data_IF_924208349728
#
_entry.id   IF_924208349728
#
_cell.length_a   1.000
_cell.length_b   1.000
_cell.length_c   1.000
_cell.angle_alpha   90.00
_cell.angle_beta   90.00
_cell.angle_gamma   90.00
#
_symmetry.space_group_name_H-M   'P 1'
#
loop_
_entity.id
_entity.type
_entity.pdbx_description
1 polymer ?
#
# COMPACT_ATOMS: atom_id res chain seq x y z
N UNK A 1 -26.43 -13.95 -1.36
CA UNK A 1 -24.86 -13.09 -1.44
C UNK A 1 -25.01 -11.86 -1.96
N UNK A 2 -24.26 -11.14 -1.63
CA UNK A 2 -24.44 -9.40 -1.91
C UNK A 2 -22.42 -8.77 -1.84
N UNK A 3 -22.73 -8.03 -3.02
CA UNK A 3 -21.49 -7.19 -3.59
C UNK A 3 -21.64 -5.84 -3.54
N UNK A 4 -20.38 -5.35 -2.32
CA UNK A 4 -20.59 -4.25 -2.45
C UNK A 4 -19.61 -3.18 -3.13
N UNK A 5 -20.32 -2.68 -4.25
CA UNK A 5 -19.42 -1.49 -5.25
C UNK A 5 -19.31 -0.03 -4.11
N UNK A 6 -18.13 0.41 -4.35
CA UNK A 6 -17.39 1.54 -3.46
C UNK A 6 -17.17 2.14 -4.35
N UNK A 7 -17.88 3.81 -4.28
CA UNK A 7 -17.03 4.52 -5.61
C UNK A 7 -17.28 5.81 -4.52
N UNK A 8 -15.90 6.01 -4.08
CA UNK A 8 -15.74 7.43 -3.26
C UNK A 8 -14.28 7.70 -3.22
N UNK A 9 -14.16 8.89 -2.74
CA UNK A 9 -12.16 9.03 -2.91
C UNK A 9 -11.66 8.85 -1.64
N UNK A 10 -12.33 8.17 -0.50
CA UNK A 10 -11.42 8.40 0.88
C UNK A 10 -11.87 6.83 1.22
N UNK A 11 -11.43 6.60 2.31
CA UNK A 11 -11.87 5.11 3.10
C UNK A 11 -13.23 5.73 4.19
N UNK A 12 -14.17 4.88 3.99
CA UNK A 12 -15.08 4.94 5.26
C UNK A 12 -15.22 3.35 6.23
N UNK A 13 -16.26 3.84 6.76
CA UNK A 13 -16.51 2.72 7.66
C UNK A 13 -16.89 1.55 7.25
N UNK A 14 -17.03 0.43 7.39
CA UNK A 14 -17.35 -1.00 7.08
C UNK A 14 -17.71 -1.56 7.77
N UNK A 15 -18.33 -1.34 8.62
CA UNK A 15 -19.37 -2.07 9.92
C UNK A 15 -20.22 -3.40 9.65
N UNK A 16 -20.52 -3.66 8.22
CA UNK A 16 -21.37 -4.55 7.85
C UNK A 16 -20.24 -5.41 6.49
N UNK A 17 -18.90 -5.37 6.25
CA UNK A 17 -18.20 -5.86 5.47
C UNK A 17 -18.01 -7.25 5.70
N UNK A 18 -18.18 -8.08 7.04
CA UNK A 18 -18.41 -9.02 7.11
C UNK A 18 -19.78 -10.08 6.81
N UNK A 19 -20.61 -9.41 6.66
CA UNK A 19 -22.29 -9.68 5.53
C UNK A 19 -22.12 -9.60 4.04
N UNK A 20 -20.67 -9.14 3.77
CA UNK A 20 -20.46 -9.02 2.17
C UNK A 20 -20.11 -10.20 1.33
N UNK A 21 -20.15 -10.78 0.56
CA UNK A 21 -19.21 -11.58 -0.10
C UNK A 21 -18.41 -11.26 -0.80
N UNK A 22 -18.21 -9.84 -1.38
CA UNK A 22 -17.04 -8.83 -1.75
C UNK A 22 -17.29 -7.79 -1.69
N UNK A 23 -16.45 -6.91 -1.68
CA UNK A 23 -16.27 -5.62 -1.77
C UNK A 23 -15.23 -5.28 -3.45
N UNK A 24 -16.04 -4.34 -3.90
CA UNK A 24 -14.86 -3.69 -4.92
C UNK A 24 -15.22 -2.34 -5.05
N UNK A 25 -13.57 -1.62 -4.40
CA UNK A 25 -13.30 -0.19 -4.54
C UNK A 25 -12.84 0.16 -6.12
N UNK A 26 -14.08 0.88 -6.27
CA UNK A 26 -13.49 1.60 -7.62
C UNK A 26 -12.61 3.24 -7.56
N UNK A 27 -12.53 3.59 -6.67
CA UNK A 27 -12.58 4.78 -5.98
C UNK A 27 -13.22 5.92 -6.62
N UNK A 28 -12.55 6.83 -7.57
CA UNK A 28 -13.34 7.70 -8.55
C UNK A 28 -13.08 7.40 -9.86
N UNK A 29 -14.15 6.61 -10.44
CA UNK A 29 -13.73 5.38 -11.81
C UNK A 29 -13.88 6.34 -12.79
N UNK A 30 -14.29 7.35 -13.18
CA UNK A 30 -14.55 8.61 -14.47
C UNK A 30 -15.26 7.70 -15.72
N UNK A 31 -15.16 8.75 -16.20
CA UNK A 31 -16.03 7.86 -17.48
C UNK A 31 -16.51 6.76 -18.06
N UNK A 32 -15.25 6.03 -17.79
CA UNK A 32 -15.37 4.47 -18.20
C UNK A 32 -15.54 3.74 -17.24
N UNK A 33 -16.17 4.02 -15.76
CA UNK A 33 -15.83 3.36 -14.42
C UNK A 33 -17.09 2.26 -14.93
N UNK A 34 -18.30 2.25 -14.96
CA UNK A 34 -19.53 1.68 -14.78
C UNK A 34 -19.11 -0.06 -15.79
N UNK A 35 -18.19 0.32 -16.99
CA UNK A 35 -17.99 -0.85 -17.88
C UNK A 35 -16.74 -1.39 -16.86
N UNK A 36 -15.48 -1.05 -16.67
CA UNK A 36 -14.66 -1.33 -15.66
C UNK A 36 -15.17 -2.57 -14.46
N UNK A 37 -16.61 -1.73 -13.85
CA UNK A 37 -16.99 -2.18 -12.01
C UNK A 37 -17.45 -3.81 -12.99
N UNK A 38 -18.40 -3.71 -14.16
CA UNK A 38 -19.02 -5.11 -14.99
C UNK A 38 -17.75 -5.85 -15.09
N UNK A 39 -16.67 -5.20 -16.30
CA UNK A 39 -16.04 -6.13 -16.26
C UNK A 39 -15.19 -6.96 -15.28
N UNK A 40 -15.08 -6.47 -13.94
CA UNK A 40 -14.75 -6.98 -12.99
C UNK A 40 -15.82 -8.31 -12.33
N UNK A 41 -16.91 -7.51 -12.12
CA UNK A 41 -17.85 -8.51 -11.53
C UNK A 41 -18.24 -9.78 -12.40
N UNK A 42 -18.07 -9.71 -13.52
CA UNK A 42 -18.34 -11.21 -14.53
C UNK A 42 -17.18 -11.34 -14.97
N UNK A 43 -16.04 -10.83 -14.12
CA UNK A 43 -14.47 -11.84 -14.32
C UNK A 43 -13.95 -11.67 -15.79
N UNK A 44 -14.26 -11.07 -16.63
CA UNK A 44 -14.13 -10.38 -18.01
C UNK A 44 -12.38 -9.43 -17.78
N UNK A 45 -12.61 -9.03 -16.89
CA UNK A 45 -10.99 -8.48 -16.03
C UNK A 45 -10.97 -8.89 -14.83
N UNK A 46 -9.40 -9.40 -14.64
CA UNK A 46 -9.26 -9.38 -13.60
C UNK A 46 -8.27 -8.78 -12.77
N UNK A 47 -8.74 -8.72 -11.31
CA UNK A 47 -8.90 -7.04 -10.56
C UNK A 47 -7.43 -7.27 -9.74
N UNK A 48 -6.66 -6.06 -10.22
CA UNK A 48 -4.73 -6.24 -9.53
C UNK A 48 -4.63 -4.42 -8.77
N UNK A 49 -5.75 -4.16 -9.03
CA UNK A 49 -5.40 -2.88 -7.96
C UNK A 49 -4.92 -3.05 -6.43
N UNK A 50 -4.61 -2.06 -5.35
CA UNK A 50 -4.27 -2.62 -4.65
C UNK A 50 -4.97 -1.10 -3.71
N UNK A 51 -5.40 -0.98 -2.34
CA UNK A 51 -5.53 0.18 -1.90
C UNK A 51 -4.42 1.02 -1.26
N UNK A 52 -4.74 2.15 -1.64
CA UNK A 52 -3.72 3.41 -1.79
C UNK A 52 -3.87 4.06 -0.42
N UNK A 53 -4.67 3.61 0.66
CA UNK A 53 -5.24 4.33 2.09
C UNK A 53 -5.04 2.89 2.65
N UNK A 54 -5.43 3.09 4.02
CA UNK A 54 -5.79 2.08 5.19
C UNK A 54 -7.15 2.64 5.50
N UNK A 55 -8.01 1.52 5.67
CA UNK A 55 -9.25 1.50 6.21
C UNK A 55 -9.44 1.49 7.15
N UNK A 56 -9.83 2.25 8.34
CA UNK A 56 -9.90 2.23 9.98
C UNK A 56 -11.07 1.05 10.05
N UNK A 57 -11.23 0.48 11.39
CA UNK A 57 -12.48 0.19 11.63
C UNK A 57 -13.70 1.08 12.31
N UNK A 58 -13.01 2.05 12.85
CA UNK A 58 -13.59 2.98 12.91
C UNK A 58 -13.64 4.51 12.50
N UNK A 59 -14.55 5.71 12.65
CA UNK A 59 -13.78 7.18 12.08
C UNK A 59 -12.76 8.12 13.30
N UNK A 60 -13.37 7.61 14.37
CA UNK A 60 -12.46 7.75 15.76
C UNK A 60 -11.00 7.29 15.75
N UNK A 61 -10.85 6.23 15.21
CA UNK A 61 -9.33 5.74 14.95
C UNK A 61 -8.14 6.34 13.90
N UNK A 62 -8.87 7.58 13.45
CA UNK A 62 -8.45 7.73 12.20
C UNK A 62 -7.47 9.33 13.07
N UNK A 63 -5.98 9.00 12.96
CA UNK A 63 -5.63 9.97 14.12
C UNK A 63 -6.25 11.74 13.99
N UNK A 64 -6.36 12.35 12.94
CA UNK A 64 -6.79 13.36 12.69
C UNK A 64 -8.70 13.80 13.15
N UNK A 65 -9.17 12.37 13.56
CA UNK A 65 -10.57 12.70 13.53
C UNK A 65 -11.17 13.64 14.74
N UNK A 66 -10.03 13.78 15.82
CA UNK A 66 -10.67 14.71 17.00
C UNK A 66 -10.21 16.09 16.44
N UNK A 67 -9.40 16.71 15.39
CA UNK A 67 -9.09 18.01 15.25
C UNK A 67 -9.18 18.64 14.07
N UNK A 68 -10.06 17.74 12.92
CA UNK A 68 -10.61 18.00 11.72
C UNK A 68 -12.06 18.40 11.63
N UNK A 69 -11.84 19.77 12.29
CA UNK A 69 -13.22 20.48 12.68
C UNK A 69 -14.04 21.05 11.20
N UNK A 70 -15.31 21.20 11.40
CA UNK A 70 -16.29 21.28 10.52
C UNK A 70 -16.11 23.08 10.60
N UNK A 71 -15.99 23.50 12.19
CA UNK A 71 -16.38 25.05 12.07
C UNK A 71 -15.18 26.37 12.40
N UNK A 72 -13.87 25.32 12.11
CA UNK A 72 -12.70 26.07 12.61
C UNK A 72 -12.48 26.97 11.12
N UNK A 73 -11.67 27.80 11.40
CA UNK A 73 -10.75 28.03 10.35
C UNK A 73 -9.36 27.72 9.98
N UNK A 74 -8.93 26.89 10.88
CA UNK A 74 -7.91 26.59 11.20
C UNK A 74 -7.55 25.00 11.13
N UNK A 75 -7.07 24.34 10.09
CA UNK A 75 -7.04 22.83 9.99
C UNK A 75 -5.03 22.36 11.08
N UNK A 76 -5.08 21.96 12.05
CA UNK A 76 -3.47 21.39 12.41
C UNK A 76 -3.16 20.01 11.91
N UNK A 77 -2.19 19.90 11.38
CA UNK A 77 -1.90 19.17 11.04
C UNK A 77 -0.60 18.05 11.78
N UNK A 78 -0.98 17.34 13.05
CA UNK A 78 -0.39 17.41 14.32
C UNK A 78 -0.11 15.67 14.03
N UNK A 79 -0.39 14.93 12.76
CA UNK A 79 0.28 13.75 12.32
C UNK A 79 1.35 13.51 12.01
N UNK A 80 2.17 14.68 11.78
CA UNK A 80 3.57 15.32 11.14
C UNK A 80 4.38 13.43 10.40
N UNK A 81 4.76 12.76 10.28
CA UNK A 81 5.37 11.29 9.47
C UNK A 81 4.25 10.34 9.96
N UNK A 82 3.61 10.19 10.72
CA UNK A 82 2.81 9.15 11.12
C UNK A 82 1.49 9.28 10.35
N UNK A 83 1.50 9.20 8.97
CA UNK A 83 -0.04 9.18 8.29
C UNK A 83 -0.29 8.27 7.80
N UNK A 84 -1.24 7.68 7.20
CA UNK A 84 -1.73 6.61 7.13
C UNK A 84 -1.65 5.39 7.46
N UNK A 85 -0.87 3.89 6.72
CA UNK A 85 -0.48 2.87 7.47
C UNK A 85 0.36 3.27 8.80
N UNK A 86 1.21 4.59 8.30
CA UNK A 86 2.71 4.43 9.69
C UNK A 86 2.04 4.31 10.40
N UNK A 87 1.15 5.76 10.98
CA UNK A 87 0.18 5.46 12.46
C UNK A 87 -0.60 4.52 12.81
N UNK A 88 -1.01 3.18 12.24
CA UNK A 88 -1.75 2.73 12.38
C UNK A 88 -0.28 1.22 13.06
N UNK A 89 0.61 1.16 11.87
CA UNK A 89 2.03 0.32 12.53
C UNK A 89 2.19 0.71 13.64
N UNK A 90 2.20 1.74 13.97
CA UNK A 90 3.26 2.60 15.08
C UNK A 90 2.46 2.31 16.24
N UNK A 91 1.16 2.41 16.30
CA UNK A 91 0.62 2.08 17.78
C UNK A 91 -0.50 0.87 17.51
N UNK A 92 -0.18 -0.11 16.42
CA UNK A 92 -0.45 -1.12 16.49
C UNK A 92 -2.07 -1.23 16.63
N UNK A 93 -2.48 -0.42 16.15
CA UNK A 93 -4.38 -0.46 16.18
C UNK A 93 -4.51 -1.52 15.04
N UNK A 94 -5.82 -2.31 14.97
CA UNK A 94 -5.98 -2.75 13.87
C UNK A 94 -7.24 -2.16 13.05
N UNK A 95 -6.90 -2.68 12.13
CA UNK A 95 -7.71 -2.14 10.62
C UNK A 95 -9.06 -2.79 10.29
N UNK A 96 -9.59 -1.90 9.90
CA UNK A 96 -10.51 -3.07 8.30
C UNK A 96 -9.45 -3.52 7.24
N UNK A 97 -8.95 -2.98 6.30
CA UNK A 97 -8.46 -3.26 5.56
C UNK A 97 -6.73 -2.31 5.34
N UNK A 98 -5.66 -3.04 5.82
CA UNK A 98 -4.60 -2.32 5.41
C UNK A 98 -4.21 -1.69 3.75
N UNK A 99 -3.04 -0.43 3.73
CA UNK A 99 -2.72 -0.45 2.95
C UNK A 99 -1.97 -1.07 2.12
N UNK A 100 -2.37 -1.07 0.78
CA UNK A 100 -1.49 -1.70 -0.21
C UNK A 100 -2.43 -3.43 -0.44
N UNK A 101 -3.18 -3.52 0.17
CA UNK A 101 -4.15 -4.36 0.09
C UNK A 101 -4.60 -4.74 -0.96
N UNK A 102 -5.27 -5.79 -1.41
CA UNK A 102 -6.07 -6.19 -2.98
C UNK A 102 -5.74 -7.17 -3.17
N UNK A 103 -7.08 -8.31 -3.56
CA UNK A 103 -7.36 -9.56 -3.95
C UNK A 103 -7.56 -9.53 -5.69
N UNK A 104 -6.79 -10.87 -6.04
CA UNK A 104 -7.72 -11.07 -7.64
C UNK A 104 -8.30 -12.57 -7.57
N UNK A 105 -8.49 -12.72 -8.54
CA UNK A 105 -8.99 -14.04 -8.99
C UNK A 105 -8.10 -15.51 -9.22
N UNK A 106 -7.18 -14.86 -9.06
CA UNK A 106 -5.69 -15.76 -9.00
C UNK A 106 -5.08 -15.74 -7.95
N UNK A 107 -4.42 -16.21 -7.40
CA UNK A 107 -3.11 -16.68 -6.36
C UNK A 107 -1.74 -16.53 -6.82
N UNK A 108 -0.95 -15.66 -5.71
CA UNK A 108 0.65 -16.21 -6.45
C UNK A 108 1.35 -15.62 -5.10
N UNK A 109 2.56 -16.47 -5.31
CA UNK A 109 3.61 -16.84 -4.30
C UNK A 109 5.11 -16.31 -4.34
N UNK A 110 5.31 -15.74 -3.48
CA UNK A 110 6.89 -15.04 -3.12
C UNK A 110 7.58 -15.94 -2.91
N UNK A 111 8.87 -15.53 -3.53
CA UNK A 111 10.44 -16.41 -3.42
C UNK A 111 11.64 -16.00 -3.75
N UNK A 112 12.86 -16.37 -3.13
CA UNK A 112 14.13 -16.07 -3.53
C UNK A 112 13.96 -14.47 -3.47
N UNK A 113 13.88 -13.86 -2.16
CA UNK A 113 14.20 -12.48 -2.12
C UNK A 113 15.30 -11.82 -2.02
N UNK A 114 16.22 -11.30 -2.91
CA UNK A 114 17.70 -11.04 -2.54
C UNK A 114 18.02 -9.34 -2.85
N UNK A 115 18.69 -9.33 -1.58
CA UNK A 115 19.40 -7.50 -1.91
C UNK A 115 20.41 -7.61 -2.76
N UNK A 116 20.67 -6.51 -3.65
CA UNK A 116 22.18 -6.37 -4.16
C UNK A 116 22.11 -4.99 -3.69
N UNK A 117 23.41 -4.55 -4.19
CA UNK A 117 24.08 -3.26 -3.75
C UNK A 117 23.46 -2.39 -5.12
N UNK A 118 23.53 -0.94 -5.36
CA UNK A 118 23.14 -0.75 -6.26
C UNK A 118 23.91 0.17 -6.84
N UNK A 119 23.68 0.74 -8.14
CA UNK A 119 24.77 1.52 -8.90
C UNK A 119 24.47 2.80 -8.38
N UNK A 120 24.39 3.72 -9.98
CA UNK A 120 25.12 5.40 -9.78
C UNK A 120 23.82 6.28 -9.45
N UNK A 121 22.44 5.39 -9.41
CA UNK A 121 21.18 6.27 -9.04
C UNK A 121 20.73 5.65 -7.86
N UNK A 122 20.79 4.33 -7.81
CA UNK A 122 20.20 3.49 -6.46
C UNK A 122 21.02 2.96 -5.20
N UNK A 123 20.84 3.14 -4.02
CA UNK A 123 21.94 2.75 -3.19
C UNK A 123 21.72 0.91 -3.06
N UNK A 124 20.46 0.53 -3.21
CA UNK A 124 20.66 -0.90 -3.43
C UNK A 124 19.34 -1.49 -4.28
N UNK A 125 18.87 -2.67 -4.83
CA UNK A 125 17.87 -3.18 -5.50
C UNK A 125 17.10 -4.18 -4.73
N UNK A 126 16.55 -4.58 -4.77
CA UNK A 126 15.78 -5.60 -4.15
C UNK A 126 14.80 -6.24 -5.45
N UNK A 127 15.16 -8.01 -5.47
CA UNK A 127 14.48 -8.58 -5.91
C UNK A 127 13.84 -9.81 -5.69
N UNK A 128 12.75 -10.15 -6.28
CA UNK A 128 12.22 -11.37 -5.30
C UNK A 128 10.90 -11.88 -7.12
N UNK A 129 11.02 -13.47 -6.89
CA UNK A 129 10.69 -14.29 -7.62
C UNK A 129 8.72 -14.32 -7.48
N UNK A 130 8.05 -13.66 -8.13
CA UNK A 130 6.62 -13.66 -8.11
C UNK A 130 6.26 -14.63 -9.63
N UNK A 131 5.42 -15.83 -8.60
CA UNK A 131 4.65 -16.94 -9.68
C UNK A 131 3.24 -16.98 -9.35
N UNK A 132 2.77 -16.81 -10.34
CA UNK A 132 0.95 -17.14 -10.60
C UNK A 132 1.01 -18.47 -10.55
N UNK A 133 0.22 -18.78 -9.09
CA UNK A 133 0.33 -20.64 -8.58
C UNK A 133 -1.49 -21.02 -8.63
N UNK A 134 -2.41 -19.98 -9.36
CA UNK A 134 -3.38 -20.19 -9.67
C UNK A 134 -4.05 -20.75 -11.75
N UNK A 135 -5.16 -20.57 -11.59
CA UNK A 135 -5.53 -21.11 -13.15
C UNK A 135 -5.91 -19.88 -13.87
N UNK A 136 -5.65 -18.66 -13.27
CA UNK A 136 -5.95 -17.57 -14.36
C UNK A 136 -4.97 -16.64 -14.82
N UNK A 137 -4.79 -15.93 -15.81
CA UNK A 137 -3.82 -15.06 -15.83
C UNK A 137 -4.16 -13.66 -15.21
N UNK A 138 -2.99 -12.93 -13.93
CA UNK A 138 -3.38 -11.85 -12.95
C UNK A 138 -2.34 -10.81 -12.97
N UNK A 139 -2.32 -9.64 -12.85
CA UNK A 139 -1.13 -9.08 -12.37
C UNK A 139 -1.10 -8.87 -10.46
N UNK A 140 0.43 -8.50 -10.65
CA UNK A 140 0.46 -8.27 -8.55
C UNK A 140 1.07 -7.28 -8.82
N UNK A 141 1.17 -6.53 -7.69
CA UNK A 141 1.88 -5.55 -7.41
C UNK A 141 2.82 -5.44 -5.76
N UNK A 142 4.02 -6.36 -6.54
CA UNK A 142 5.26 -5.98 -5.27
C UNK A 142 5.39 -4.98 -4.90
N UNK A 143 5.42 -4.84 -3.31
CA UNK A 143 5.70 -3.75 -2.60
C UNK A 143 7.01 -3.93 -1.53
N UNK A 144 8.10 -3.14 -1.79
CA UNK A 144 8.78 -3.06 -0.72
C UNK A 144 9.04 -1.94 -0.26
N UNK A 145 9.15 -2.59 1.72
CA UNK A 145 9.02 -1.62 2.05
C UNK A 145 10.71 -1.70 3.32
N UNK A 146 11.05 -0.89 3.41
CA UNK A 146 12.23 -0.46 4.48
C UNK A 146 12.20 -0.72 5.88
N UNK A 147 12.29 -1.21 6.16
CA UNK A 147 12.63 -0.75 8.69
C UNK A 147 13.95 -0.59 9.09
N UNK A 148 14.39 0.05 9.21
CA UNK A 148 15.52 0.70 10.69
C UNK A 148 15.25 0.19 11.69
N UNK A 149 16.74 -0.95 11.78
CA UNK A 149 16.23 -1.71 12.92
C UNK A 149 17.49 -1.08 14.07
N UNK A 150 18.15 -0.15 13.50
CA UNK A 150 18.81 0.58 14.64
C UNK A 150 18.84 1.51 15.06
N UNK A 151 17.57 2.11 14.80
CA UNK A 151 16.95 3.28 15.17
C UNK A 151 17.39 4.25 16.18
N UNK A 152 17.74 5.16 16.21
CA UNK A 152 18.18 6.70 16.12
C UNK A 152 17.73 7.31 15.55
N UNK A 153 16.61 7.96 15.54
CA UNK A 153 15.79 8.72 14.98
C UNK A 153 14.00 8.86 14.81
N UNK A 154 13.52 9.76 14.29
CA UNK A 154 12.19 9.94 14.63
C UNK A 154 11.17 9.32 13.04
N UNK A 155 11.72 7.85 13.16
CA UNK A 155 11.13 7.05 11.44
C UNK A 155 9.56 6.46 12.38
N UNK A 156 8.65 6.21 10.72
CA UNK A 156 8.07 5.18 11.04
C UNK A 156 8.37 3.69 11.18
N UNK A 157 7.09 2.54 11.54
CA UNK A 157 7.96 1.18 11.83
C UNK A 157 8.67 0.61 10.63
N UNK A 158 7.76 0.98 8.99
CA UNK A 158 8.11 0.55 7.83
C UNK A 158 7.82 1.99 6.90
N UNK A 159 8.72 2.22 6.10
CA UNK A 159 8.26 2.60 4.67
C UNK A 159 7.85 1.97 3.35
N UNK A 160 6.97 2.43 2.62
CA UNK A 160 6.95 1.72 0.82
C UNK A 160 8.12 2.85 0.30
N UNK A 161 9.43 1.85 0.12
CA UNK A 161 10.05 2.37 -0.47
C UNK A 161 10.37 1.99 -2.19
N UNK A 162 9.55 1.12 -2.47
CA UNK A 162 9.31 0.73 -4.29
C UNK A 162 8.31 -0.41 -4.21
N UNK A 163 7.88 -0.35 -5.76
CA UNK A 163 6.94 -1.20 -6.02
C UNK A 163 6.87 -1.32 -7.34
N UNK A 164 6.59 -2.63 -7.82
CA UNK A 164 6.65 -2.47 -9.34
C UNK A 164 5.60 -3.66 -9.35
N UNK A 165 4.77 -3.54 -10.78
CA UNK A 165 3.44 -3.68 -11.30
C UNK A 165 4.13 -5.30 -12.56
N UNK A 166 4.09 -6.82 -12.29
CA UNK A 166 3.66 -7.74 -13.20
C UNK A 166 2.76 -8.25 -13.52
N UNK A 167 2.62 -8.63 -14.58
CA UNK A 167 1.57 -9.85 -15.64
C UNK A 167 1.97 -11.08 -15.92
N UNK A 168 1.53 -12.39 -15.27
CA UNK A 168 2.08 -13.54 -15.36
C UNK A 168 0.46 -13.98 -15.71
N UNK A 169 0.76 -14.81 -16.51
CA UNK A 169 0.14 -16.19 -17.22
C UNK A 169 -0.14 -17.32 -16.27
N UNK A 170 -1.06 -18.20 -16.03
CA UNK A 170 -0.84 -19.34 -14.98
C UNK A 170 0.16 -20.22 -15.28
N UNK A 171 0.94 -20.36 -14.23
CA UNK A 171 2.58 -21.40 -13.40
C UNK A 171 3.37 -20.60 -14.25
N UNK A 172 3.19 -19.21 -14.61
CA UNK A 172 4.25 -18.53 -14.69
C UNK A 172 4.79 -17.77 -13.86
N UNK A 173 6.11 -17.69 -13.71
CA UNK A 173 7.29 -17.09 -12.34
C UNK A 173 7.89 -15.93 -13.71
N UNK A 174 7.81 -14.84 -12.71
CA UNK A 174 9.39 -13.73 -13.36
C UNK A 174 10.02 -12.56 -11.90
N UNK A 175 11.28 -12.82 -12.42
CA UNK A 175 12.14 -12.23 -11.31
C UNK A 175 11.70 -10.72 -11.46
N UNK A 176 11.23 -9.90 -10.18
CA UNK A 176 10.87 -8.72 -10.77
C UNK A 176 11.70 -7.81 -9.60
N UNK A 177 12.36 -6.57 -10.27
CA UNK A 177 13.39 -6.28 -9.35
C UNK A 177 13.10 -4.55 -9.46
N UNK A 178 12.88 -4.29 -8.01
CA UNK A 178 12.59 -2.91 -7.17
C UNK A 178 13.94 -2.06 -6.69
N UNK A 179 14.28 -0.94 -7.74
CA UNK A 179 15.81 -0.27 -7.30
C UNK A 179 14.81 0.79 -6.13
N UNK A 180 15.84 0.76 -4.90
CA UNK A 180 15.56 1.39 -3.92
C UNK A 180 16.71 2.65 -3.93
N UNK A 181 16.11 3.70 -3.65
CA UNK A 181 16.70 4.74 -4.27
C UNK A 181 17.11 5.38 -2.53
N UNK A 182 18.33 6.80 -2.38
CA UNK A 182 18.47 7.05 -1.32
C UNK A 182 17.29 7.66 -0.23
N UNK A 183 16.41 8.25 -0.74
CA UNK A 183 15.27 8.67 -0.39
C UNK A 183 14.41 7.73 0.84
N UNK A 184 14.67 6.01 0.58
CA UNK A 184 14.24 4.92 0.86
C UNK A 184 14.68 5.36 2.28
N UNK A 185 16.21 5.59 2.30
CA UNK A 185 16.89 5.62 3.62
C UNK A 185 17.25 6.83 4.35
N UNK A 186 16.94 7.88 3.77
CA UNK A 186 17.05 8.94 4.79
C UNK A 186 15.87 9.57 5.52
N UNK A 187 16.88 10.30 6.02
CA UNK A 187 15.40 11.21 7.34
C UNK A 187 16.02 12.86 6.97
N UNK A 188 14.98 13.76 7.25
CA UNK A 188 14.67 14.96 6.98
C UNK A 188 16.36 15.67 8.27
N UNK A 189 17.03 16.30 8.13
CA UNK A 189 17.36 16.67 9.43
C UNK A 189 17.12 18.25 9.57
N UNK A 190 16.99 18.54 10.10
CA UNK A 190 16.15 19.95 10.75
C UNK A 190 17.24 21.03 10.53
N UNK A 191 18.33 20.48 11.72
CA UNK A 191 19.36 21.32 11.71
C UNK A 191 20.54 21.95 10.29
N UNK A 192 20.71 21.04 9.20
CA UNK A 192 20.65 20.73 8.02
C UNK A 192 20.34 21.27 7.05
N UNK A 193 18.47 21.22 7.47
CA UNK A 193 17.45 21.56 6.28
C UNK A 193 17.53 20.85 5.23
N UNK A 194 17.92 19.64 5.27
CA UNK A 194 18.19 19.20 4.11
C UNK A 194 17.83 17.26 4.73
N UNK A 195 17.74 16.54 3.42
CA UNK A 195 17.21 15.20 3.31
C UNK A 195 19.31 14.15 3.57
N UNK A 196 18.67 13.35 4.53
CA UNK A 196 20.64 12.76 4.76
C UNK A 196 20.09 10.96 4.95
N UNK A 197 21.03 10.45 4.31
CA UNK A 197 21.03 9.00 4.68
C UNK A 197 21.40 8.65 5.73
N UNK A 198 20.47 7.91 6.23
CA UNK A 198 21.02 7.02 7.83
C UNK A 198 21.62 5.93 7.59
N UNK A 199 23.24 6.07 8.15
CA UNK A 199 23.82 4.72 8.13
C UNK A 199 23.15 3.68 8.98
N UNK A 200 23.32 2.24 8.89
CA UNK A 200 22.58 1.15 9.47
C UNK A 200 21.81 0.15 8.96
N UNK A 201 21.05 -0.75 10.01
CA UNK A 201 21.09 -2.00 9.31
C UNK A 201 19.34 -1.55 8.77
N UNK A 202 18.96 -2.04 8.10
CA UNK A 202 17.53 -2.06 7.43
C UNK A 202 16.52 -3.62 7.06
#
# INVERSE_FOLDING_TARGET
NIVLVLCGGSPVELPFAGAMSAIVHGYLPGQGGGQAIVDVLTGAHNPSGKLAETYPLHYRDVPSAGQFTRHEATAEHRDSIYLGYRYYDKVAAPVRYEFGYGLSYTTFAYGDLAVSTGGAEEICSATVTVTNTGDRAGAEVVQIYTQAHDGTGFRAVRELAGFAKVNLAPGESCAVTVPLREHAFSLFDPEAQDWRVQPGRY
#
